data_IF_763482022818
#
_entry.id   IF_763482022818
#
_cell.length_a   1.000
_cell.length_b   1.000
_cell.length_c   1.000
_cell.angle_alpha   90.00
_cell.angle_beta   90.00
_cell.angle_gamma   90.00
#
_symmetry.space_group_name_H-M   'P 1'
#
loop_
_entity.id
_entity.type
_entity.pdbx_description
1 polymer ?
#
# COMPACT_ATOMS: atom_id res chain seq x y z
N UNK A 1 -13.03 -8.85 -26.55
CA UNK A 1 -12.05 -9.72 -26.44
C UNK A 1 -11.21 -9.14 -24.99
N UNK A 2 -11.51 -9.55 -24.05
CA UNK A 2 -10.68 -9.14 -22.82
C UNK A 2 -9.16 -9.56 -23.01
N UNK A 3 -8.48 -8.86 -22.69
CA UNK A 3 -6.85 -8.63 -23.06
C UNK A 3 -6.43 -9.83 -22.30
N UNK A 4 -5.94 -11.11 -22.50
CA UNK A 4 -5.44 -11.77 -21.57
C UNK A 4 -4.58 -11.59 -20.95
N UNK A 5 -4.10 -11.10 -19.22
CA UNK A 5 -3.65 -11.00 -18.21
C UNK A 5 -2.69 -11.68 -17.86
N UNK A 6 -1.32 -11.18 -18.57
CA UNK A 6 0.28 -12.12 -18.21
C UNK A 6 0.46 -12.02 -16.95
N UNK A 7 0.43 -10.49 -16.57
CA UNK A 7 0.93 -10.27 -15.18
C UNK A 7 -0.03 -10.10 -14.14
N UNK A 8 0.47 -10.16 -12.59
CA UNK A 8 -0.46 -9.87 -11.55
C UNK A 8 0.56 -9.01 -10.75
N UNK A 9 0.53 -7.68 -11.10
CA UNK A 9 0.60 -6.53 -10.41
C UNK A 9 0.77 -6.36 -8.51
N UNK A 10 1.71 -6.29 -8.40
CA UNK A 10 1.91 -6.32 -6.64
C UNK A 10 2.29 -5.00 -5.96
N UNK A 11 1.34 -4.36 -4.92
CA UNK A 11 1.89 -3.31 -4.18
C UNK A 11 2.06 -4.41 -2.57
N UNK A 12 3.15 -3.79 -2.29
CA UNK A 12 3.48 -4.12 -0.73
C UNK A 12 3.67 -3.30 0.00
N UNK A 13 3.32 -3.94 1.64
CA UNK A 13 3.61 -2.88 2.94
C UNK A 13 5.05 -2.73 2.96
N UNK A 14 5.52 -2.00 3.69
CA UNK A 14 6.00 -0.53 3.82
C UNK A 14 6.68 0.45 3.80
N UNK A 15 6.70 1.59 3.08
CA UNK A 15 7.71 2.69 3.21
C UNK A 15 8.18 3.26 4.14
N UNK A 16 7.28 3.49 5.26
CA UNK A 16 7.20 3.79 7.02
C UNK A 16 7.87 2.98 8.06
N UNK A 17 7.17 1.63 8.11
CA UNK A 17 8.08 1.11 9.02
C UNK A 17 8.61 -0.68 8.59
N UNK A 18 8.05 -0.66 7.48
CA UNK A 18 8.62 -2.16 6.74
C UNK A 18 9.67 -1.34 5.67
N UNK A 19 10.12 -0.30 5.42
CA UNK A 19 11.13 -0.32 4.15
C UNK A 19 12.28 -1.55 3.74
N UNK A 20 12.57 -1.88 4.63
CA UNK A 20 14.15 -3.33 4.39
C UNK A 20 13.41 -3.88 3.60
N UNK A 21 12.14 -4.77 4.26
CA UNK A 21 11.92 -5.77 3.94
C UNK A 21 11.20 -5.60 2.13
N UNK A 22 10.65 -4.24 2.14
CA UNK A 22 9.82 -4.23 0.88
C UNK A 22 11.32 -3.66 -0.08
N UNK A 23 12.77 -3.44 0.47
CA UNK A 23 13.94 -3.04 -0.77
C UNK A 23 14.23 -4.08 -1.09
N UNK A 24 14.52 -5.17 0.29
CA UNK A 24 14.86 -6.68 -0.42
C UNK A 24 14.11 -7.12 -1.26
N UNK A 25 13.03 -7.07 -1.07
CA UNK A 25 11.64 -8.04 -2.06
C UNK A 25 12.05 -7.47 -3.40
N UNK A 26 12.21 -6.15 -4.14
CA UNK A 26 12.50 -5.72 -4.98
C UNK A 26 13.90 -6.46 -5.40
N UNK A 27 15.05 -5.55 -4.69
CA UNK A 27 16.12 -6.65 -4.99
C UNK A 27 16.26 -8.17 -5.31
N UNK A 28 15.73 -8.89 -4.58
CA UNK A 28 15.55 -10.31 -4.60
C UNK A 28 14.62 -10.53 -6.19
N UNK A 29 13.64 -9.98 -6.61
CA UNK A 29 12.50 -10.40 -7.73
C UNK A 29 13.55 -10.07 -8.88
N UNK A 30 14.54 -8.92 -8.69
CA UNK A 30 15.79 -8.91 -9.89
C UNK A 30 16.71 -9.77 -10.19
N UNK A 31 17.22 -10.45 -8.90
CA UNK A 31 18.37 -10.66 -9.13
C UNK A 31 17.92 -12.42 -9.29
N UNK A 32 17.07 -13.29 -8.57
CA UNK A 32 16.30 -14.18 -8.47
C UNK A 32 14.54 -14.03 -8.52
N UNK A 33 14.20 -14.20 -10.01
CA UNK A 33 12.70 -13.49 -10.19
C UNK A 33 12.13 -14.83 -10.14
N UNK A 34 12.93 -16.06 -10.15
CA UNK A 34 12.36 -17.80 -10.44
C UNK A 34 12.24 -18.21 -8.81
N UNK A 35 12.44 -17.15 -8.09
CA UNK A 35 11.99 -17.10 -6.58
C UNK A 35 10.35 -17.17 -6.50
N UNK A 36 9.98 -15.82 -7.34
CA UNK A 36 8.53 -15.80 -7.12
C UNK A 36 7.50 -16.95 -7.60
N UNK A 37 5.94 -16.61 -7.72
CA UNK A 37 5.28 -17.12 -8.67
C UNK A 37 5.37 -16.79 -10.09
N UNK A 38 5.01 -18.08 -10.85
CA UNK A 38 5.19 -17.11 -12.12
C UNK A 38 3.76 -15.91 -12.28
N UNK A 39 4.35 -15.08 -13.15
CA UNK A 39 3.22 -13.92 -13.43
C UNK A 39 3.30 -12.89 -12.32
N UNK A 40 4.14 -13.20 -11.31
CA UNK A 40 3.89 -12.19 -9.95
C UNK A 40 4.99 -11.02 -10.25
N UNK A 41 4.34 -10.12 -10.40
CA UNK A 41 5.68 -8.69 -10.55
C UNK A 41 5.33 -7.95 -9.32
N UNK A 42 6.16 -7.41 -8.35
CA UNK A 42 5.92 -6.13 -7.78
C UNK A 42 6.32 -4.61 -8.53
N UNK A 43 5.27 -3.92 -8.22
CA UNK A 43 5.22 -2.13 -8.65
C UNK A 43 5.55 -1.30 -7.80
N UNK A 44 4.83 -1.34 -6.72
CA UNK A 44 5.07 0.02 -5.74
C UNK A 44 5.23 -0.29 -4.27
N UNK A 45 6.07 0.23 -3.66
CA UNK A 45 5.96 -0.05 -1.80
C UNK A 45 4.98 1.36 -1.67
N UNK A 46 4.02 0.98 -0.59
CA UNK A 46 2.79 1.38 0.16
C UNK A 46 2.91 2.12 1.08
N UNK A 47 2.62 2.77 1.60
CA UNK A 47 2.55 3.49 2.68
C UNK A 47 3.16 5.12 2.28
N UNK A 48 2.83 6.02 4.11
CA UNK A 48 3.46 7.36 3.96
C UNK A 48 4.95 7.51 5.07
N UNK A 49 5.45 8.42 5.18
CA UNK A 49 6.29 8.66 6.43
C UNK A 49 5.60 9.15 7.98
N UNK A 50 6.12 8.75 8.98
CA UNK A 50 6.21 9.66 9.91
C UNK A 50 6.31 11.22 9.97
N UNK A 51 5.37 12.26 10.42
CA UNK A 51 5.15 13.27 10.05
C UNK A 51 4.50 13.99 9.03
N UNK A 52 4.14 13.05 8.04
CA UNK A 52 3.81 13.75 6.80
C UNK A 52 2.25 13.83 6.94
N UNK A 53 1.57 15.04 7.59
CA UNK A 53 0.09 15.48 7.62
C UNK A 53 -0.51 14.95 6.48
N UNK A 54 -0.60 14.66 5.39
CA UNK A 54 -1.46 14.57 4.34
C UNK A 54 -1.96 12.98 4.61
N UNK A 55 -1.04 11.92 5.31
CA UNK A 55 -1.45 10.37 5.47
C UNK A 55 -2.81 10.49 6.03
N UNK A 56 -3.61 9.79 6.41
CA UNK A 56 -4.79 9.43 7.15
C UNK A 56 -5.37 7.92 7.39
N UNK A 57 -4.68 7.02 6.98
CA UNK A 57 -5.18 5.43 6.93
C UNK A 57 -4.13 4.73 8.14
N UNK A 58 -3.39 5.15 8.33
CA UNK A 58 -2.69 4.86 9.88
C UNK A 58 -1.67 5.21 10.64
N UNK A 59 -1.68 4.66 11.47
CA UNK A 59 -1.30 6.09 12.78
C UNK A 59 0.60 5.81 13.00
N UNK A 60 1.27 6.67 12.36
CA UNK A 60 2.52 6.98 11.66
C UNK A 60 2.88 7.88 12.82
N UNK A 61 3.55 8.24 14.01
CA UNK A 61 3.88 8.53 14.47
C UNK A 61 5.90 8.75 15.04
N UNK A 62 5.85 10.31 15.00
CA UNK A 62 7.49 10.04 15.51
C UNK A 62 8.10 11.24 14.07
N UNK A 63 9.15 11.45 13.30
CA UNK A 63 9.94 11.79 12.43
C UNK A 63 10.89 10.98 11.83
N UNK A 64 10.63 11.48 10.50
CA UNK A 64 11.83 10.45 9.67
C UNK A 64 12.52 11.95 8.99
N UNK A 65 13.73 11.78 9.28
CA UNK A 65 14.60 13.39 8.53
C UNK A 65 14.56 13.11 7.52
N UNK A 66 14.18 14.28 5.98
CA UNK A 66 14.10 14.24 4.80
C UNK A 66 15.59 13.71 4.24
N UNK A 67 16.52 13.71 4.81
CA UNK A 67 17.91 13.17 4.28
C UNK A 67 17.63 11.67 4.56
N UNK A 68 17.00 11.02 5.11
CA UNK A 68 17.13 9.50 5.04
C UNK A 68 15.63 9.21 3.95
N UNK A 69 14.24 10.36 3.96
CA UNK A 69 13.47 9.66 2.91
C UNK A 69 13.85 9.60 1.34
N UNK A 70 14.74 10.78 0.93
CA UNK A 70 15.62 11.16 -0.13
C UNK A 70 16.25 9.61 -0.60
N UNK A 71 17.15 9.36 0.51
CA UNK A 71 17.81 8.28 0.52
C UNK A 71 16.95 6.52 0.14
N UNK A 72 16.03 6.86 0.80
CA UNK A 72 14.85 5.67 0.60
C UNK A 72 14.94 5.70 -0.49
N UNK A 73 13.96 6.69 -1.06
CA UNK A 73 13.17 6.78 -2.51
C UNK A 73 14.31 6.56 -3.29
N UNK A 74 15.49 7.55 -2.84
CA UNK A 74 16.62 6.58 -4.37
C UNK A 74 16.35 5.00 -4.59
N UNK A 75 16.97 4.88 -3.38
CA UNK A 75 17.47 3.50 -3.72
C UNK A 75 15.68 2.61 -3.86
N UNK A 76 14.87 2.50 -3.48
CA UNK A 76 13.34 2.43 -4.28
C UNK A 76 13.65 2.30 -5.89
N UNK A 77 14.10 3.25 -6.67
CA UNK A 77 13.67 4.12 -7.62
C UNK A 77 14.91 3.17 -8.28
N UNK A 78 16.13 2.86 -7.64
CA UNK A 78 17.26 2.07 -7.92
C UNK A 78 17.18 0.20 -8.35
N UNK A 79 16.32 -0.05 -7.65
CA UNK A 79 15.39 -1.45 -7.32
C UNK A 79 14.09 -1.29 -8.56
N UNK A 80 14.19 0.13 -9.68
CA UNK A 80 12.78 0.27 -10.48
C UNK A 80 11.10 -0.04 -9.69
N UNK A 81 11.05 0.44 -8.11
CA UNK A 81 10.30 0.24 -7.22
C UNK A 81 9.61 1.76 -7.22
N UNK A 82 7.97 1.56 -7.88
CA UNK A 82 7.25 3.04 -7.41
C UNK A 82 6.84 2.88 -5.95
N UNK A 83 6.52 4.17 -5.55
CA UNK A 83 6.08 4.32 -4.06
C UNK A 83 4.24 4.56 -4.67
N UNK A 84 3.51 4.09 -3.49
CA UNK A 84 2.08 4.71 -3.44
C UNK A 84 1.75 5.10 -2.16
N UNK A 85 1.45 6.69 -2.44
CA UNK A 85 1.47 7.28 -1.19
C UNK A 85 0.06 7.03 -0.39
N UNK A 86 -0.01 7.06 0.78
CA UNK A 86 -1.19 7.04 0.99
C UNK A 86 -1.76 8.48 1.79
N UNK A 87 -1.68 9.45 0.64
CA UNK A 87 -2.12 11.20 1.09
C UNK A 87 -3.39 11.32 1.44
N UNK A 88 -4.55 10.36 2.43
CA UNK A 88 -5.71 10.48 2.24
C UNK A 88 -6.20 11.00 3.25
N UNK A 89 -5.56 11.94 4.31
CA UNK A 89 -5.86 12.56 5.12
C UNK A 89 -7.16 13.18 5.23
N UNK A 90 -8.13 12.99 6.15
CA UNK A 90 -9.62 13.27 5.76
C UNK A 90 -10.19 14.80 6.79
N UNK A 91 -9.06 15.27 7.66
CA UNK A 91 -8.96 16.35 8.19
C UNK A 91 -8.50 17.46 7.57
N UNK A 92 -7.97 17.26 6.38
CA UNK A 92 -7.33 19.07 6.21
C UNK A 92 -7.86 19.59 5.73
N UNK A 93 -7.57 20.92 6.38
CA UNK A 93 -7.87 22.46 5.94
C UNK A 93 -6.75 22.91 4.63
N UNK A 94 -7.59 23.79 3.71
CA UNK A 94 -6.97 24.67 3.09
C UNK A 94 -5.79 25.25 3.11
N UNK A 95 -4.97 25.58 3.77
CA UNK A 95 -3.20 25.41 3.99
C UNK A 95 -2.57 24.37 4.44
N UNK A 96 -3.52 23.81 4.52
CA UNK A 96 -2.63 21.93 4.68
C UNK A 96 -1.69 21.74 3.74
N UNK A 97 -2.46 21.87 2.50
CA UNK A 97 -1.86 21.33 1.54
C UNK A 97 -0.19 22.08 0.75
N UNK A 98 -0.09 23.58 1.70
CA UNK A 98 1.12 23.94 1.62
C UNK A 98 2.24 23.35 2.64
N UNK A 99 2.17 22.50 3.05
CA UNK A 99 3.09 21.53 4.31
C UNK A 99 4.54 21.26 3.87
N UNK A 100 5.23 21.79 4.32
CA UNK A 100 7.05 21.70 3.60
C UNK A 100 7.02 20.58 3.89
N UNK A 101 6.90 19.74 4.75
CA UNK A 101 7.40 18.15 4.79
C UNK A 101 7.07 17.19 3.91
N UNK A 102 5.85 17.22 3.50
CA UNK A 102 4.99 16.86 2.68
C UNK A 102 5.04 17.32 1.14
N UNK A 103 5.09 18.41 1.08
CA UNK A 103 5.75 19.10 -0.56
C UNK A 103 7.19 18.95 -0.66
N UNK A 104 8.30 18.54 0.54
CA UNK A 104 9.39 18.09 0.38
C UNK A 104 9.46 16.78 -0.49
N UNK A 105 8.67 15.63 -0.22
CA UNK A 105 8.81 14.33 0.04
C UNK A 105 7.77 14.36 -1.53
N UNK A 106 7.25 15.48 -2.26
CA UNK A 106 7.07 14.97 -3.16
C UNK A 106 7.75 15.95 -4.56
N UNK A 107 8.25 16.12 -4.15
CA UNK A 107 9.54 17.28 -4.57
C UNK A 107 10.48 15.90 -5.31
N UNK A 108 10.80 15.14 -4.47
CA UNK A 108 11.92 13.63 -4.72
C UNK A 108 10.83 12.99 -5.22
N UNK A 109 9.26 12.68 -5.33
CA UNK A 109 8.62 11.75 -5.70
C UNK A 109 7.90 11.75 -6.55
N UNK A 110 8.47 13.23 -7.84
CA UNK A 110 7.37 13.40 -8.87
C UNK A 110 7.73 12.64 -10.16
N UNK A 111 7.07 11.70 -10.40
CA UNK A 111 7.27 10.22 -11.49
C UNK A 111 6.39 9.49 -11.65
N UNK A 112 6.15 8.95 -12.51
CA UNK A 112 5.17 8.17 -13.42
C UNK A 112 4.97 7.17 -12.74
N UNK A 113 6.03 6.09 -11.95
CA UNK A 113 5.95 5.23 -11.42
C UNK A 113 5.35 5.61 -10.24
N UNK A 114 4.81 6.64 -9.96
CA UNK A 114 4.56 6.94 -8.19
C UNK A 114 2.74 7.49 -8.37
N UNK A 115 2.44 6.83 -7.24
CA UNK A 115 0.81 7.12 -7.01
C UNK A 115 0.44 7.70 -5.73
N UNK A 116 -0.21 8.39 -5.84
CA UNK A 116 -0.62 8.99 -4.66
C UNK A 116 -2.46 8.72 -4.49
N UNK A 117 -2.50 8.12 -3.46
CA UNK A 117 -4.09 7.89 -2.91
C UNK A 117 -4.58 9.26 -2.17
N UNK A 118 -5.66 9.94 -2.59
CA UNK A 118 -6.21 11.18 -2.02
C UNK A 118 -7.59 10.90 -1.73
N UNK A 119 -8.05 11.73 -0.76
CA UNK A 119 -9.29 11.80 0.06
C UNK A 119 -9.81 13.02 -0.42
N UNK A 120 -9.45 14.43 -0.29
CA UNK A 120 -9.18 15.75 -0.05
C UNK A 120 -8.88 16.44 -1.32
N UNK A 121 -10.35 17.04 -1.96
CA UNK A 121 -10.19 17.85 -3.25
C UNK A 121 -9.57 18.63 -3.65
N UNK A 122 -9.12 19.72 -2.33
CA UNK A 122 -8.26 20.70 -2.62
C UNK A 122 -6.67 20.23 -2.59
N UNK A 123 -6.71 18.93 -2.27
CA UNK A 123 -5.21 18.53 -2.22
C UNK A 123 -4.82 17.68 -3.68
N UNK A 124 -5.87 17.05 -3.94
CA UNK A 124 -6.00 16.21 -5.58
C UNK A 124 -5.73 17.66 -6.09
N UNK A 125 -6.78 18.39 -6.76
CA UNK A 125 -6.30 19.83 -7.74
C UNK A 125 -4.82 20.45 -7.26
N UNK A 126 -4.48 20.60 -6.15
CA UNK A 126 -2.99 21.16 -5.69
C UNK A 126 -1.85 19.79 -6.30
N UNK A 127 -1.99 18.78 -6.16
CA UNK A 127 -1.32 17.69 -6.87
C UNK A 127 -1.26 17.40 -8.09
N UNK A 128 -2.24 17.54 -8.63
CA UNK A 128 -2.41 17.61 -10.43
C UNK A 128 -1.57 19.09 -10.83
N UNK A 129 -1.98 20.28 -10.38
CA UNK A 129 -0.89 21.12 -10.94
C UNK A 129 0.30 21.40 -10.63
N UNK A 130 0.92 20.98 -9.48
CA UNK A 130 1.68 20.82 -9.15
C UNK A 130 3.09 19.67 -9.40
N UNK A 131 2.47 18.58 -9.43
CA UNK A 131 3.57 17.27 -9.28
C UNK A 131 3.21 16.56 -10.27
N UNK A 132 2.60 16.88 -11.92
CA UNK A 132 1.79 15.99 -13.12
C UNK A 132 2.68 14.67 -13.38
N UNK A 133 3.14 14.55 -12.73
CA UNK A 133 3.97 13.16 -13.04
C UNK A 133 3.54 12.07 -12.55
N UNK A 134 3.12 12.40 -11.23
CA UNK A 134 2.67 11.36 -10.36
C UNK A 134 0.98 10.96 -10.84
N UNK A 135 0.79 9.65 -10.78
CA UNK A 135 -0.46 9.38 -11.18
C UNK A 135 -1.65 9.13 -9.62
N UNK A 136 -3.14 9.39 -9.76
CA UNK A 136 -3.99 9.58 -8.81
C UNK A 136 -4.65 8.58 -8.52
N UNK A 137 -4.72 8.20 -7.18
CA UNK A 137 -5.73 6.78 -7.06
C UNK A 137 -6.91 7.42 -6.43
N UNK A 138 -8.32 7.01 -6.56
CA UNK A 138 -9.44 7.06 -5.42
C UNK A 138 -9.94 6.04 -4.71
N UNK A 139 -10.20 6.14 -3.91
CA UNK A 139 -10.81 4.89 -3.06
C UNK A 139 -12.16 4.55 -3.47
N UNK A 140 -12.23 3.49 -3.43
CA UNK A 140 -14.13 3.58 -3.92
C UNK A 140 -14.75 2.31 -2.72
N UNK A 141 -15.77 3.28 -2.20
CA UNK A 141 -16.71 2.22 -1.57
C UNK A 141 -18.34 2.28 -1.90
N UNK A 142 -19.20 1.54 -1.73
CA UNK A 142 -20.17 1.39 -2.22
C UNK A 142 -20.93 2.66 -2.40
N UNK A 143 -20.73 3.53 -2.00
CA UNK A 143 -21.73 4.86 -2.03
C UNK A 143 -21.16 5.11 -2.96
N UNK A 144 -19.91 5.18 -3.71
CA UNK A 144 -19.00 6.28 -4.75
C UNK A 144 -18.58 5.48 -6.09
N UNK A 145 -18.97 3.91 -5.74
CA UNK A 145 -19.10 3.21 -6.76
C UNK A 145 -19.25 3.37 -7.95
N UNK A 146 -20.14 4.16 -8.99
CA UNK A 146 -20.31 4.32 -10.11
C UNK A 146 -19.32 5.42 -10.66
N UNK A 147 -18.54 6.14 -9.62
CA UNK A 147 -17.52 6.82 -9.90
C UNK A 147 -16.45 6.48 -11.05
N UNK A 148 -15.97 4.78 -10.83
CA UNK A 148 -15.13 4.14 -11.21
C UNK A 148 -15.50 3.74 -12.83
N UNK A 149 -16.46 4.47 -13.44
CA UNK A 149 -17.14 4.21 -14.82
C UNK A 149 -16.37 5.75 -15.34
N UNK A 150 -16.30 6.98 -14.25
CA UNK A 150 -15.98 8.02 -15.14
C UNK A 150 -14.55 8.50 -15.92
N UNK A 151 -13.70 7.61 -15.95
CA UNK A 151 -12.53 7.57 -16.03
C UNK A 151 -11.03 8.66 -15.68
N UNK A 152 -11.87 9.27 -14.52
CA UNK A 152 -11.28 10.21 -14.14
C UNK A 152 -9.79 10.51 -13.29
N UNK A 153 -9.95 9.01 -13.30
CA UNK A 153 -8.43 9.08 -12.33
C UNK A 153 -7.73 7.29 -13.11
N UNK A 154 -6.51 7.50 -12.40
CA UNK A 154 -5.42 6.38 -13.23
C UNK A 154 -5.50 5.05 -12.27
N UNK A 155 -5.68 4.89 -11.09
CA UNK A 155 -6.32 4.12 -10.36
C UNK A 155 -7.38 4.25 -9.67
N UNK A 156 -8.21 2.69 -9.43
CA UNK A 156 -9.40 2.96 -8.11
C UNK A 156 -9.00 1.95 -7.18
N UNK A 157 -8.87 1.85 -5.84
CA UNK A 157 -8.74 1.43 -4.62
C UNK A 157 -10.16 0.69 -4.43
N UNK A 158 -10.51 -0.44 -4.59
CA UNK A 158 -11.28 -0.87 -4.12
C UNK A 158 -11.93 -1.20 -2.67
N UNK A 159 -12.40 -0.76 -1.89
CA UNK A 159 -13.19 -1.41 -0.46
C UNK A 159 -13.44 -3.14 -0.73
N UNK A 160 -12.87 -3.14 0.53
CA UNK A 160 -12.97 -5.07 0.32
C UNK A 160 -13.98 -5.89 1.14
N UNK A 161 -15.06 -4.89 0.62
CA UNK A 161 -16.56 -5.64 0.28
C UNK A 161 -16.75 -6.34 -1.00
N UNK A 162 -15.93 -5.19 -1.67
CA UNK A 162 -16.14 -6.00 -3.24
C UNK A 162 -15.58 -6.91 -3.98
N UNK A 163 -14.38 -8.05 -3.04
CA UNK A 163 -13.92 -8.21 -3.48
C UNK A 163 -14.21 -10.05 -4.14
N UNK A 164 -15.53 -10.09 -3.62
CA UNK A 164 -16.22 -11.51 -3.71
C UNK A 164 -17.62 -11.53 -4.89
N UNK A 165 -17.55 -10.05 -4.78
CA UNK A 165 -18.84 -9.81 -5.76
C UNK A 165 -18.79 -9.42 -7.24
N UNK A 166 -18.16 -10.80 -7.81
CA UNK A 166 -17.83 -11.00 -9.53
C UNK A 166 -19.02 -10.33 -10.34
N UNK A 167 -20.06 -10.36 -10.10
CA UNK A 167 -21.00 -9.68 -10.76
C UNK A 167 -20.91 -8.44 -11.17
N UNK A 168 -20.93 -7.50 -9.93
CA UNK A 168 -20.19 -6.31 -9.71
C UNK A 168 -19.60 -5.61 -10.22
N UNK A 169 -17.85 -6.20 -10.14
CA UNK A 169 -16.82 -6.40 -10.79
C UNK A 169 -16.83 -6.31 -12.58
N UNK A 170 -17.73 -7.47 -12.63
CA UNK A 170 -17.65 -7.55 -14.13
C UNK A 170 -18.19 -6.68 -14.91
N UNK A 171 -19.10 -5.67 -14.23
CA UNK A 171 -19.48 -4.26 -14.91
C UNK A 171 -18.60 -3.02 -15.37
N UNK A 172 -17.26 -3.08 -14.42
CA UNK A 172 -16.33 -2.45 -14.87
C UNK A 172 -15.50 -2.31 -16.10
N UNK A 173 -16.00 -0.84 -16.40
CA UNK A 173 -15.36 -0.85 -17.82
C UNK A 173 -13.87 -0.88 -18.13
N UNK A 174 -13.30 -0.59 -17.18
CA UNK A 174 -11.96 -0.35 -16.92
C UNK A 174 -10.99 -0.98 -15.80
N UNK A 175 -11.35 -2.21 -15.92
CA UNK A 175 -10.67 -3.70 -14.80
C UNK A 175 -9.44 -3.40 -14.61
N UNK A 176 -8.28 -3.31 -15.57
CA UNK A 176 -7.07 -2.59 -15.66
C UNK A 176 -6.53 -1.78 -14.58
N UNK A 177 -7.39 -0.81 -14.43
CA UNK A 177 -6.87 0.63 -13.46
C UNK A 177 -7.72 0.51 -12.06
N UNK A 178 -7.90 -0.96 -11.91
CA UNK A 178 -9.23 -1.28 -10.67
C UNK A 178 -7.66 -2.13 -9.52
N UNK A 179 -7.05 -1.47 -8.21
CA UNK A 179 -6.60 -2.32 -7.01
C UNK A 179 -7.78 -2.60 -6.29
N UNK A 180 -7.24 -4.41 -5.90
CA UNK A 180 -7.75 -5.14 -5.11
C UNK A 180 -6.96 -4.99 -3.69
N UNK A 181 -7.59 -5.11 -2.33
CA UNK A 181 -6.92 -5.69 -0.98
C UNK A 181 -6.94 -6.74 -0.64
N UNK A 182 -5.94 -7.77 -0.67
CA UNK A 182 -6.15 -8.97 -0.61
C UNK A 182 -6.06 -9.35 0.48
N UNK A 183 -5.67 -9.08 1.60
CA UNK A 183 -5.35 -9.34 3.18
C UNK A 183 -6.00 -7.98 3.96
N UNK A 184 -6.71 -7.32 3.93
CA UNK A 184 -7.15 -6.34 4.88
C UNK A 184 -7.29 -7.42 6.42
N UNK A 185 -6.60 -6.36 7.57
CA UNK A 185 -6.60 -6.79 8.60
C UNK A 185 -7.83 -6.59 9.35
N UNK A 186 -8.26 -5.59 9.05
CA UNK A 186 -9.96 -5.17 9.43
C UNK A 186 -10.95 -6.39 9.13
N UNK A 187 -12.26 -6.52 9.92
CA UNK A 187 -13.10 -7.04 9.18
C UNK A 187 -13.58 -6.38 8.00
N UNK A 188 -14.29 -7.03 7.41
CA UNK A 188 -15.13 -6.44 6.09
C UNK A 188 -16.03 -6.48 6.48
N UNK A 189 -16.39 -4.90 6.14
CA UNK A 189 -17.55 -4.45 6.20
C UNK A 189 -17.84 -3.69 7.96
N UNK A 190 -17.17 -3.71 8.69
CA UNK A 190 -16.86 -3.23 9.78
C UNK A 190 -17.11 -1.82 10.01
N UNK A 191 -18.34 -0.98 10.23
CA UNK A 191 -18.37 0.41 10.12
C UNK A 191 -17.86 1.21 11.09
N UNK A 192 -16.92 0.87 12.22
CA UNK A 192 -15.62 1.48 12.62
C UNK A 192 -14.83 1.80 12.04
N UNK A 193 -14.53 0.96 10.52
CA UNK A 193 -13.06 1.53 10.09
C UNK A 193 -13.30 2.72 9.19
N UNK A 194 -14.72 3.61 9.28
CA UNK A 194 -14.61 4.91 8.81
C UNK A 194 -14.05 6.11 9.90
N UNK A 195 -14.74 5.36 11.37
CA UNK A 195 -14.25 6.47 12.49
C UNK A 195 -12.62 6.11 12.79
N UNK A 196 -12.53 4.80 12.52
CA UNK A 196 -11.30 4.62 12.52
C UNK A 196 -10.11 5.64 11.98
N UNK A 197 -10.37 5.69 10.41
CA UNK A 197 -9.66 6.80 9.23
C UNK A 197 -9.67 8.18 10.04
N UNK A 198 -10.97 8.68 10.21
CA UNK A 198 -11.61 9.61 10.76
C UNK A 198 -10.52 9.99 11.59
N UNK A 199 -10.52 9.40 12.74
CA UNK A 199 -9.83 9.23 14.31
C UNK A 199 -8.08 9.88 13.92
N UNK A 200 -7.76 8.49 12.97
CA UNK A 200 -6.43 8.60 12.33
C UNK A 200 -6.34 9.89 12.18
N UNK A 201 -6.51 10.39 11.01
CA UNK A 201 -6.40 11.86 9.99
C UNK A 201 -6.53 12.87 11.21
N UNK A 202 -7.41 13.15 12.15
CA UNK A 202 -7.30 14.51 13.00
C UNK A 202 -5.84 13.82 14.11
N UNK A 203 -5.67 12.40 14.67
CA UNK A 203 -4.38 12.31 15.47
C UNK A 203 -3.24 12.58 14.86
N UNK A 204 -3.10 12.49 13.30
CA UNK A 204 -1.83 12.71 12.58
C UNK A 204 -1.57 14.02 12.31
N UNK A 205 -2.87 15.37 12.18
CA UNK A 205 -2.79 16.28 12.12
C UNK A 205 -2.52 17.15 13.36
N UNK A 206 -3.24 16.77 14.64
CA UNK A 206 -2.50 17.22 15.88
C UNK A 206 -1.29 17.04 16.39
N UNK A 207 -0.09 15.97 15.22
CA UNK A 207 0.51 15.56 16.00
C UNK A 207 0.25 14.67 17.34
N UNK A 208 -0.71 14.12 17.68
CA UNK A 208 -1.01 13.87 18.91
C UNK A 208 0.27 12.59 18.83
N UNK A 209 0.83 12.18 20.20
CA UNK A 209 1.87 10.77 20.19
C UNK A 209 1.18 9.58 20.38
N UNK A 210 0.15 9.72 20.63
CA UNK A 210 -0.72 8.12 20.84
C UNK A 210 -2.05 8.00 20.17
N UNK A 211 -2.11 7.05 19.73
CA UNK A 211 -3.71 6.60 18.90
C UNK A 211 -3.94 5.14 20.01
N UNK A 212 -5.27 5.38 20.35
CA UNK A 212 -5.96 4.66 21.13
C UNK A 212 -7.36 4.51 20.46
N UNK A 213 -7.84 3.09 19.53
CA UNK A 213 -8.75 2.63 18.86
C UNK A 213 -8.83 1.37 19.33
N UNK A 214 -10.60 1.17 19.71
CA UNK A 214 -11.18 -0.23 20.02
C UNK A 214 -11.89 -0.80 18.35
N UNK A 215 -11.22 -1.68 18.08
CA UNK A 215 -11.44 -1.97 16.48
C UNK A 215 -10.96 -3.40 16.61
N UNK A 216 -11.91 -4.43 15.81
CA UNK A 216 -11.91 -5.87 16.18
C UNK A 216 -10.94 -6.16 14.62
N UNK A 217 -9.85 -6.89 14.57
CA UNK A 217 -8.89 -6.81 13.62
C UNK A 217 -8.25 -7.98 13.78
N UNK A 218 -8.00 -8.89 12.42
CA UNK A 218 -7.01 -10.25 12.55
C UNK A 218 -5.42 -9.71 12.22
N UNK A 219 -4.93 -10.47 13.55
CA UNK A 219 -3.68 -9.97 14.35
C UNK A 219 -2.51 -10.70 13.55
N UNK A 220 -3.09 -12.45 12.93
CA UNK A 220 -2.08 -13.51 12.30
C UNK A 220 -2.63 -13.98 11.20
N UNK A 221 -1.68 -14.68 10.27
CA UNK A 221 -2.41 -14.74 9.17
C UNK A 221 -3.50 -16.49 9.22
N UNK A 222 -2.94 -16.92 10.36
CA UNK A 222 -4.03 -18.58 10.22
C UNK A 222 -5.68 -17.67 10.25
N UNK A 223 -5.73 -17.31 11.64
CA UNK A 223 -6.76 -16.51 11.46
C UNK A 223 -7.64 -15.83 10.22
N UNK A 224 -6.84 -15.09 9.47
CA UNK A 224 -7.09 -14.36 8.74
C UNK A 224 -7.63 -15.59 7.10
N UNK A 225 -6.56 -16.68 7.13
CA UNK A 225 -6.70 -17.58 5.89
C UNK A 225 -8.10 -18.23 6.44
N UNK A 226 -8.96 -18.38 7.23
CA UNK A 226 -10.27 -19.42 7.77
C UNK A 226 -11.16 -18.18 7.54
N UNK A 227 -10.68 -16.72 7.51
CA UNK A 227 -12.01 -15.58 7.28
C UNK A 227 -12.17 -15.52 5.48
N UNK A 228 -13.38 -14.38 5.45
CA UNK A 228 -13.82 -14.11 4.63
C UNK A 228 -12.81 -13.02 3.83
N UNK A 229 -12.41 -12.25 4.65
CA UNK A 229 -11.28 -11.22 4.26
C UNK A 229 -10.33 -11.37 3.60
N UNK A 230 -9.76 -12.56 3.74
CA UNK A 230 -8.67 -12.94 2.73
C UNK A 230 -9.08 -13.34 1.42
N UNK A 231 -8.55 -13.01 0.08
CA UNK A 231 -8.47 -13.15 -1.14
C UNK A 231 -7.64 -14.70 -1.49
N UNK A 232 -8.37 -15.73 -1.41
CA UNK A 232 -7.63 -16.75 -1.48
C UNK A 232 -7.33 -16.80 -3.17
N UNK A 233 -5.87 -17.26 -3.14
CA UNK A 233 -5.56 -17.76 -4.63
C UNK A 233 -5.91 -18.01 -5.83
N UNK A 234 -6.94 -19.16 -5.95
CA UNK A 234 -7.91 -18.99 -6.77
C UNK A 234 -9.11 -17.86 -6.95
N UNK A 235 -8.95 -17.06 -6.27
CA UNK A 235 -9.89 -16.11 -6.54
C UNK A 235 -9.01 -15.22 -7.20
N UNK A 236 -8.08 -15.13 -6.91
CA UNK A 236 -6.80 -14.04 -7.71
C UNK A 236 -7.13 -14.38 -9.27
N UNK A 237 -7.19 -15.39 -9.59
CA UNK A 237 -7.13 -16.21 -10.65
C UNK A 237 -8.25 -15.60 -11.76
N UNK A 238 -9.47 -15.50 -10.68
CA UNK A 238 -10.66 -14.84 -11.04
C UNK A 238 -10.87 -13.79 -11.26
N UNK A 239 -9.97 -12.65 -10.54
CA UNK A 239 -10.13 -11.58 -10.79
C UNK A 239 -9.07 -11.05 -12.14
N UNK A 240 -7.97 -12.08 -12.56
CA UNK A 240 -7.67 -11.60 -13.80
C UNK A 240 -8.57 -12.04 -14.90
N UNK A 241 -8.87 -13.12 -14.68
CA UNK A 241 -10.40 -13.65 -15.62
C UNK A 241 -11.05 -12.63 -15.98
N UNK A 242 -11.40 -11.40 -14.93
CA UNK A 242 -11.99 -10.23 -15.36
C UNK A 242 -11.46 -8.58 -15.78
N UNK A 243 -10.12 -9.44 -15.64
CA UNK A 243 -9.28 -7.72 -16.37
C UNK A 243 -8.39 -7.40 -15.19
N UNK A 244 -8.87 -7.82 -13.86
CA UNK A 244 -8.29 -6.99 -12.67
C UNK A 244 -6.68 -7.40 -12.61
N UNK A 245 -5.75 -6.58 -12.46
CA UNK A 245 -3.96 -7.36 -12.51
C UNK A 245 -3.48 -6.71 -11.17
N UNK A 246 -4.08 -5.87 -10.84
CA UNK A 246 -3.34 -4.32 -9.45
C UNK A 246 -3.72 -5.47 -8.39
N UNK A 247 -2.89 -5.79 -7.52
CA UNK A 247 -3.29 -6.13 -5.95
C UNK A 247 -2.70 -5.55 -4.96
N UNK A 248 -3.16 -5.42 -3.90
CA UNK A 248 -2.27 -4.85 -2.70
C UNK A 248 -2.00 -6.08 -1.54
N UNK A 249 -0.71 -6.10 -0.78
CA UNK A 249 -0.94 -6.82 -0.18
C UNK A 249 -0.67 -5.80 1.23
N UNK A 250 -1.39 -5.81 2.56
CA UNK A 250 -1.15 -5.24 3.66
C UNK A 250 -0.54 -5.55 4.69
N UNK A 251 0.18 -4.71 5.47
CA UNK A 251 0.71 -4.98 6.55
C UNK A 251 1.53 -3.78 7.45
N UNK A 252 0.66 -3.10 7.54
CA UNK A 252 0.98 -1.60 7.83
C UNK A 252 0.59 -2.08 9.38
N UNK A 253 1.23 -1.39 10.08
CA UNK A 253 0.50 -1.80 12.10
C UNK A 253 0.46 -2.93 11.99
N UNK A 254 0.96 -4.44 11.68
CA UNK A 254 0.49 -5.82 11.84
C UNK A 254 1.88 -6.06 12.50
N UNK A 255 1.64 -7.03 13.36
CA UNK A 255 2.77 -8.03 13.68
C UNK A 255 3.45 -9.01 12.28
N UNK A 256 4.44 -8.52 11.65
CA UNK A 256 5.59 -8.90 10.60
C UNK A 256 5.78 -10.39 10.31
N UNK A 257 5.95 -10.73 11.76
CA UNK A 257 6.39 -12.57 11.67
C UNK A 257 5.24 -13.13 11.37
N UNK A 258 3.88 -12.91 12.11
CA UNK A 258 2.73 -13.46 12.13
C UNK A 258 1.77 -13.53 11.80
N UNK A 259 1.91 -11.92 10.89
CA UNK A 259 0.94 -11.59 9.35
C UNK A 259 1.59 -10.81 8.16
N UNK A 260 2.23 -10.18 8.17
CA UNK A 260 3.06 -9.70 7.05
C UNK A 260 3.56 -10.73 5.97
N UNK A 261 4.67 -11.25 6.78
CA UNK A 261 5.68 -12.41 6.24
C UNK A 261 4.89 -13.37 5.46
N UNK A 262 3.93 -13.99 6.63
CA UNK A 262 3.11 -15.66 5.77
C UNK A 262 2.20 -14.70 4.29
N UNK A 263 2.12 -13.12 5.04
CA UNK A 263 1.01 -12.66 3.09
C UNK A 263 2.05 -12.81 2.27
N UNK A 264 2.96 -11.93 2.25
CA UNK A 264 3.97 -11.94 1.44
C UNK A 264 4.29 -13.49 0.51
N UNK A 265 4.25 -14.28 1.28
CA UNK A 265 4.83 -15.77 1.18
C UNK A 265 3.79 -16.22 0.41
N UNK A 266 2.31 -16.09 0.77
CA UNK A 266 1.34 -16.96 0.57
C UNK A 266 0.76 -16.10 -1.55
N UNK A 267 1.82 -15.30 -1.52
CA UNK A 267 1.05 -14.85 -2.96
C UNK A 267 2.23 -14.31 -3.43
N UNK A 268 3.56 -13.92 -3.19
CA UNK A 268 4.72 -13.70 -4.00
C UNK A 268 5.69 -15.35 -4.16
N UNK A 269 5.61 -16.04 -3.25
CA UNK A 269 7.06 -16.73 -3.11
C UNK A 269 6.44 -18.38 -3.99
N UNK A 270 7.36 -18.67 -4.36
CA UNK A 270 7.10 -20.41 -4.67
C UNK A 270 7.63 -21.13 -3.35
N UNK A 271 7.09 -22.40 -2.94
CA UNK A 271 7.03 -23.34 -1.92
C UNK A 271 8.48 -23.81 -1.87
N UNK A 272 9.14 -24.26 -2.85
CA UNK A 272 10.47 -24.59 -2.81
C UNK A 272 11.39 -23.28 -2.30
N UNK A 273 10.88 -22.51 -2.51
CA UNK A 273 12.01 -21.00 -1.77
C UNK A 273 12.16 -20.59 -0.80
N UNK A 274 11.13 -20.84 -0.29
CA UNK A 274 10.52 -19.89 1.19
C UNK A 274 11.61 -19.67 1.78
N UNK A 275 11.91 -20.84 2.58
CA UNK A 275 13.00 -20.78 3.42
C UNK A 275 14.65 -19.86 2.44
N UNK A 276 14.72 -20.02 1.55
CA UNK A 276 15.78 -19.44 1.37
C UNK A 276 15.09 -17.35 1.48
N UNK A 277 14.51 -17.24 0.55
CA UNK A 277 13.82 -15.88 0.82
C UNK A 277 13.60 -15.43 2.40
N UNK A 278 13.14 -16.45 3.24
CA UNK A 278 13.52 -16.20 4.36
C UNK A 278 14.25 -15.78 5.22
N UNK A 279 15.44 -16.44 4.96
CA UNK A 279 17.22 -16.34 5.16
C UNK A 279 17.54 -14.85 4.72
N UNK A 280 17.09 -14.64 3.37
CA UNK A 280 17.82 -13.23 2.83
C UNK A 280 16.87 -12.08 3.44
N UNK A 281 15.42 -12.27 3.94
CA UNK A 281 14.93 -11.48 4.49
C UNK A 281 15.34 -11.01 6.16
N UNK A 282 15.92 -12.12 6.47
CA UNK A 282 16.87 -11.90 7.95
C UNK A 282 17.74 -10.46 8.36
N UNK A 283 17.96 -10.59 7.27
CA UNK A 283 18.82 -9.53 7.59
C UNK A 283 18.39 -7.82 7.42
N UNK A 284 17.15 -7.93 6.74
CA UNK A 284 16.35 -6.64 6.73
C UNK A 284 15.65 -6.51 8.34
N UNK A 285 15.32 -7.50 9.60
CA UNK A 285 14.91 -7.65 10.35
C UNK A 285 15.59 -6.58 11.20
N UNK A 286 16.95 -6.78 11.44
CA UNK A 286 17.94 -6.40 12.17
C UNK A 286 18.66 -5.20 11.21
N UNK A 287 18.14 -4.61 10.47
CA UNK A 287 18.82 -3.61 9.72
C UNK A 287 18.47 -2.20 10.82
N UNK A 288 17.05 -1.67 11.10
CA UNK A 288 17.17 -0.74 11.68
C UNK A 288 18.33 -1.06 13.19
N UNK A 289 18.29 -1.59 13.57
CA UNK A 289 19.12 -1.75 14.58
C UNK A 289 20.90 -1.20 14.42
N UNK A 290 21.15 -1.73 13.71
CA UNK A 290 22.47 -1.56 13.17
C UNK A 290 22.48 -0.35 12.59
N UNK A 291 21.55 0.22 12.07
CA UNK A 291 21.79 2.07 11.63
C UNK A 291 21.94 2.26 13.00
N UNK A 292 21.19 1.90 13.91
CA UNK A 292 21.28 3.05 15.83
C UNK A 292 22.39 2.81 16.47
N UNK A 293 22.97 1.59 16.30
CA UNK A 293 24.68 1.18 16.77
C UNK A 293 25.79 2.13 15.50
N UNK A 294 25.08 1.94 14.23
CA UNK A 294 26.37 2.86 13.53
C UNK A 294 26.55 4.30 13.63
N UNK A 295 25.15 4.86 14.32
CA UNK A 295 25.31 6.53 14.33
C UNK A 295 25.34 6.53 16.08
N UNK A 296 25.67 5.74 16.45
CA UNK A 296 26.09 5.84 18.54
C UNK A 296 27.56 5.38 18.37
N UNK A 297 28.34 4.63 17.47
CA UNK A 297 29.97 4.99 17.55
C UNK A 297 30.42 5.84 16.50
#
# INVERSE_FOLDING_TARGET
LKTKVEYASFQISDIGSNYYIANKLFELQKEHPEYFIDGVKLETVLGSWPSAIWQGDRPYFGFTPFKTIKKKIKSLKKNDAGIYYTFNNRSLKSTDIYDNYCNLIMKESNDEKNIVEIYDDNLEKYIREKYNKVKISKRITNDNFDEINEDKYDYYLLDTTFNDDYEKLSTIKHPEKIIIILNDYFMKGDPKVEEFYNKVSKSIKNLDGEFKFDIDRYTNFNDLMESDNLVKYYQVGKLLQLGISHFRIEGRNTAIQYYYIPSLFYYLIQEEYKNDVFNYLKEAFFSPLNEVQKNIL
#
